data_IF_427452343699
#
_entry.id   IF_427452343699
#
_cell.length_a   1.000
_cell.length_b   1.000
_cell.length_c   1.000
_cell.angle_alpha   90.00
_cell.angle_beta   90.00
_cell.angle_gamma   90.00
#
_symmetry.space_group_name_H-M   'P 1'
#
loop_
_entity.id
_entity.type
_entity.pdbx_description
1 polymer ?
#
# COMPACT_ATOMS: atom_id res chain seq x y z
N UNK A 1 -18.42 -3.55 -3.55
CA UNK A 1 -17.31 -3.89 -3.49
C UNK A 1 -16.34 -3.12 -2.39
N UNK A 2 -15.96 -3.85 -1.24
CA UNK A 2 -15.66 -3.05 0.17
C UNK A 2 -14.26 -2.04 -0.36
N UNK A 3 -14.64 -1.16 0.37
CA UNK A 3 -13.40 -0.23 0.16
C UNK A 3 -12.97 -0.14 1.66
N UNK A 4 -11.37 0.05 1.68
CA UNK A 4 -10.89 -0.18 3.11
C UNK A 4 -9.91 1.39 3.21
N UNK A 5 -10.11 1.32 3.95
CA UNK A 5 -8.59 2.81 4.14
C UNK A 5 -8.12 2.68 5.53
N UNK A 6 -6.57 2.21 5.21
CA UNK A 6 -5.87 1.73 6.69
C UNK A 6 -5.21 2.92 6.94
N UNK A 7 -5.10 3.55 8.13
CA UNK A 7 -3.83 4.47 8.63
C UNK A 7 -2.91 4.19 9.08
N UNK A 8 -1.69 4.49 8.63
CA UNK A 8 -0.59 3.67 9.20
C UNK A 8 0.30 4.56 9.95
N UNK A 9 1.29 4.96 10.83
CA UNK A 9 1.82 5.57 11.49
C UNK A 9 2.72 6.90 11.09
N UNK A 10 2.75 6.42 9.27
CA UNK A 10 3.37 7.63 8.38
C UNK A 10 2.73 9.29 8.81
N UNK A 11 3.16 9.99 7.90
CA UNK A 11 2.93 10.89 7.22
C UNK A 11 1.44 10.94 7.09
N UNK A 12 -0.07 11.73 7.33
CA UNK A 12 -0.94 11.85 7.10
C UNK A 12 -1.35 13.00 7.05
N UNK A 13 -0.99 13.49 5.52
CA UNK A 13 -1.42 14.78 5.28
C UNK A 13 -2.56 14.88 4.57
N UNK A 14 -2.68 14.10 3.40
CA UNK A 14 -3.34 13.72 2.72
C UNK A 14 -4.26 12.82 2.60
N UNK A 15 -5.46 12.47 2.69
CA UNK A 15 -6.25 11.62 2.40
C UNK A 15 -8.13 12.19 1.92
N UNK A 16 -8.27 10.81 1.55
CA UNK A 16 -10.14 11.06 0.79
C UNK A 16 -10.71 9.95 2.25
N UNK A 17 -11.82 10.29 2.54
CA UNK A 17 -12.91 9.65 3.18
C UNK A 17 -14.21 8.64 2.38
N UNK A 18 -14.05 8.79 1.79
CA UNK A 18 -14.73 7.76 0.42
C UNK A 18 -14.63 6.56 -0.01
N UNK A 19 -15.20 5.75 1.85
CA UNK A 19 -14.49 4.31 1.94
C UNK A 19 -15.60 3.84 3.00
N UNK A 20 -15.90 2.25 3.14
CA UNK A 20 -16.92 1.70 3.58
C UNK A 20 -15.84 1.35 5.25
N UNK A 21 -14.71 1.00 5.32
CA UNK A 21 -14.18 0.35 6.64
C UNK A 21 -12.67 1.21 6.39
N UNK A 22 -12.77 2.01 8.39
CA UNK A 22 -11.70 2.46 8.37
C UNK A 22 -10.54 1.72 9.91
N UNK A 23 -9.34 1.19 9.08
CA UNK A 23 -8.80 0.73 10.07
C UNK A 23 -7.37 1.78 10.19
N UNK A 24 -6.95 1.73 12.07
CA UNK A 24 -5.95 2.32 12.39
C UNK A 24 -5.13 1.36 12.95
N UNK A 25 -3.74 1.73 12.34
CA UNK A 25 -2.68 1.00 12.71
C UNK A 25 -1.67 1.79 13.94
N UNK A 26 -1.70 1.13 15.20
CA UNK A 26 -1.04 1.97 16.46
C UNK A 26 -1.78 3.79 16.14
N UNK A 27 -0.77 4.48 15.94
CA UNK A 27 -1.04 6.15 15.50
C UNK A 27 -1.86 6.07 15.15
N UNK A 28 -1.82 5.76 14.11
CA UNK A 28 -3.49 5.74 13.39
C UNK A 28 -4.27 5.55 13.55
N UNK A 29 -4.81 4.83 14.46
CA UNK A 29 -6.11 4.62 15.56
C UNK A 29 -6.35 6.01 15.98
N UNK A 30 -5.50 6.93 16.63
CA UNK A 30 -5.64 8.25 17.22
C UNK A 30 -5.97 9.16 15.98
N UNK A 31 -5.09 9.33 14.69
CA UNK A 31 -5.85 10.21 13.60
C UNK A 31 -7.24 10.14 13.69
N UNK A 32 -7.30 8.72 13.56
CA UNK A 32 -9.14 8.31 13.00
C UNK A 32 -9.47 9.18 14.06
N UNK A 33 -9.65 8.74 14.85
CA UNK A 33 -10.50 9.25 16.51
C UNK A 33 -10.50 11.33 16.14
N UNK A 34 -9.36 11.29 16.35
CA UNK A 34 -8.82 13.13 16.46
C UNK A 34 -9.16 13.26 15.26
N UNK A 35 -9.71 13.05 13.91
CA UNK A 35 -10.39 13.46 12.65
C UNK A 35 -11.65 13.07 12.48
N UNK A 36 -12.55 12.88 13.56
CA UNK A 36 -13.84 12.34 13.59
C UNK A 36 -14.28 11.21 12.61
N UNK A 37 -13.20 9.89 12.02
CA UNK A 37 -13.62 9.56 11.14
C UNK A 37 -14.14 7.83 12.20
N UNK A 38 -14.72 7.34 11.57
CA UNK A 38 -15.05 5.71 12.07
C UNK A 38 -13.37 5.35 12.70
N UNK A 39 -13.55 3.83 13.43
CA UNK A 39 -12.07 3.40 13.64
C UNK A 39 -12.91 1.60 13.75
N UNK A 40 -13.65 1.18 12.60
CA UNK A 40 -13.63 -0.04 12.58
C UNK A 40 -12.85 -1.17 13.04
N UNK A 41 -11.88 -1.25 13.10
CA UNK A 41 -10.64 -1.58 13.31
C UNK A 41 -9.38 -0.90 13.61
N UNK A 42 -8.79 -1.39 15.13
CA UNK A 42 -7.56 -0.70 15.86
C UNK A 42 -6.41 -2.33 16.13
N UNK A 43 -5.62 -1.78 14.89
CA UNK A 43 -4.29 -3.06 15.41
C UNK A 43 -3.54 -2.31 15.64
N UNK A 44 -2.58 -3.24 16.54
CA UNK A 44 -1.07 -2.81 16.60
C UNK A 44 -0.45 -3.26 17.84
N UNK A 45 0.64 -2.72 18.43
CA UNK A 45 1.21 -3.14 19.94
C UNK A 45 0.72 -1.95 20.74
N UNK A 46 0.52 -0.84 20.13
CA UNK A 46 -0.13 0.56 20.67
C UNK A 46 1.31 1.28 21.64
N UNK A 47 2.65 0.65 21.68
CA UNK A 47 3.88 1.26 22.54
C UNK A 47 4.06 2.99 22.73
N UNK A 48 3.61 2.96 21.35
CA UNK A 48 3.61 4.41 20.53
C UNK A 48 2.81 5.33 21.28
N UNK A 49 1.30 5.04 22.07
CA UNK A 49 0.16 5.81 22.41
C UNK A 49 0.61 5.64 24.05
N UNK A 50 0.14 6.93 24.41
CA UNK A 50 -0.22 6.95 26.52
C UNK A 50 -1.34 5.97 26.51
N UNK A 51 -1.20 5.49 27.68
CA UNK A 51 -2.42 4.99 28.57
C UNK A 51 -3.99 5.31 28.44
N UNK A 52 -3.78 6.84 28.25
CA UNK A 52 -5.31 7.53 27.92
C UNK A 52 -5.74 7.46 26.99
N UNK A 53 -5.24 7.50 26.14
CA UNK A 53 -4.98 7.57 24.25
C UNK A 53 -5.57 6.07 24.25
N UNK A 54 -4.88 4.94 24.41
CA UNK A 54 -4.88 3.49 24.24
C UNK A 54 -6.47 2.96 25.21
N UNK A 55 -6.84 3.97 26.16
CA UNK A 55 -8.23 3.32 26.64
C UNK A 55 -9.35 4.30 25.85
N UNK A 56 -8.93 5.31 25.15
CA UNK A 56 -9.82 6.12 24.14
C UNK A 56 -10.02 5.27 22.89
N UNK A 57 -8.88 5.07 22.16
CA UNK A 57 -8.92 3.48 21.40
C UNK A 57 -9.88 2.43 21.29
N UNK A 58 -9.54 1.35 22.67
CA UNK A 58 -10.39 0.97 23.06
C UNK A 58 -11.83 0.73 22.93
N UNK A 59 -12.13 2.08 23.44
CA UNK A 59 -13.56 2.34 23.92
C UNK A 59 -14.37 2.23 21.89
N UNK A 60 -13.37 2.93 21.60
CA UNK A 60 -14.14 3.61 20.16
C UNK A 60 -14.03 2.62 19.25
N UNK A 61 -13.33 1.69 18.69
CA UNK A 61 -12.76 0.63 18.37
C UNK A 61 -14.03 -0.11 18.24
N UNK A 62 -14.55 -0.82 16.85
CA UNK A 62 -15.36 -1.77 16.68
C UNK A 62 -14.88 -3.33 16.91
N UNK A 63 -13.67 -2.91 16.45
CA UNK A 63 -13.02 -4.64 16.34
C UNK A 63 -11.30 -3.95 16.88
N UNK A 64 -10.83 -4.33 18.02
CA UNK A 64 -9.72 -4.29 18.49
C UNK A 64 -8.39 -5.31 18.81
N UNK A 65 -7.45 -5.22 18.21
CA UNK A 65 -6.58 -6.10 18.20
C UNK A 65 -5.04 -6.01 18.64
N UNK A 66 -4.80 -6.48 19.77
CA UNK A 66 -3.53 -5.69 19.99
C UNK A 66 -3.04 -6.95 20.41
N UNK A 67 -1.57 -6.71 18.87
CA UNK A 67 -0.82 -7.73 19.07
C UNK A 67 0.38 -7.35 19.87
N UNK A 68 1.50 -8.91 20.37
CA UNK A 68 2.45 -9.15 20.63
C UNK A 68 3.27 -8.61 20.13
N UNK A 69 4.25 -7.57 20.93
CA UNK A 69 5.59 -7.09 20.15
C UNK A 69 6.46 -7.74 19.78
N UNK A 70 6.65 -9.12 20.48
CA UNK A 70 6.95 -9.87 19.93
C UNK A 70 6.35 -11.13 18.52
N UNK A 71 6.56 -10.65 17.61
CA UNK A 71 6.02 -11.10 16.37
C UNK A 71 6.87 -10.82 14.62
N UNK A 72 6.61 -12.23 14.40
CA UNK A 72 7.47 -11.38 12.58
C UNK A 72 6.93 -10.61 11.82
N UNK A 73 5.22 -10.33 11.82
CA UNK A 73 4.63 -9.46 10.94
C UNK A 73 4.91 -8.03 11.45
N UNK A 74 4.92 -7.19 11.06
CA UNK A 74 4.49 -5.55 10.74
C UNK A 74 3.06 -5.32 11.48
N UNK A 75 2.71 -4.64 12.19
CA UNK A 75 1.10 -3.98 12.50
C UNK A 75 0.51 -3.71 10.71
N UNK A 76 0.87 -3.28 10.10
CA UNK A 76 0.40 -3.10 9.13
C UNK A 76 0.18 -4.08 8.27
N UNK A 77 0.56 -5.33 8.39
CA UNK A 77 0.85 -6.78 7.85
C UNK A 77 -0.22 -7.19 8.60
N UNK A 78 -0.10 -7.05 9.72
CA UNK A 78 -1.33 -8.04 11.00
C UNK A 78 -2.77 -7.67 10.50
N UNK A 79 -2.68 -5.79 10.62
CA UNK A 79 -4.05 -5.14 10.14
C UNK A 79 -4.84 -5.73 8.53
N UNK A 80 -3.35 -5.60 7.47
CA UNK A 80 -3.66 -6.00 5.98
C UNK A 80 -4.55 -7.85 6.36
N UNK A 81 -3.81 -8.62 7.23
CA UNK A 81 -4.13 -9.76 6.91
C UNK A 81 -5.59 -9.82 7.82
N UNK A 82 -6.03 -9.53 8.89
CA UNK A 82 -7.11 -9.20 9.15
C UNK A 82 -8.59 -8.71 8.07
N UNK A 83 -7.68 -8.04 7.90
CA UNK A 83 -9.27 -6.73 6.74
C UNK A 83 -9.44 -7.92 5.52
N UNK A 84 -8.32 -8.85 5.16
CA UNK A 84 -8.54 -9.82 3.98
C UNK A 84 -9.54 -10.88 4.58
N UNK A 85 -8.80 -11.43 5.92
CA UNK A 85 -9.70 -12.49 6.56
C UNK A 85 -11.16 -12.13 6.43
N UNK A 86 -11.63 -10.76 6.60
CA UNK A 86 -13.20 -10.18 7.00
C UNK A 86 -13.71 -10.03 5.55
N UNK A 87 -12.86 -9.23 4.70
CA UNK A 87 -13.33 -8.68 3.19
C UNK A 87 -12.17 -9.13 2.84
N UNK A 88 -12.17 -10.56 1.50
CA UNK A 88 -11.40 -10.99 0.90
C UNK A 88 -11.10 -10.51 -0.24
N UNK A 89 -12.48 -9.96 -0.83
CA UNK A 89 -12.52 -8.75 -1.85
C UNK A 89 -12.31 -7.37 -1.94
N UNK A 90 -12.13 -6.58 -0.86
CA UNK A 90 -12.14 -5.66 -0.43
C UNK A 90 -10.72 -4.72 -1.48
N UNK A 91 -10.84 -3.29 -1.80
CA UNK A 91 -9.96 -2.21 -2.24
C UNK A 91 -9.78 -2.08 -0.98
N UNK A 92 -8.23 -1.61 -0.78
CA UNK A 92 -7.70 -1.33 0.17
C UNK A 92 -6.61 -0.08 -0.08
N UNK A 93 -6.70 0.96 0.73
CA UNK A 93 -5.92 1.79 0.08
C UNK A 93 -5.06 2.44 1.80
N UNK A 94 -3.64 1.90 1.43
CA UNK A 94 -2.86 2.66 2.56
C UNK A 94 -2.41 4.11 2.91
N UNK A 95 -2.90 4.54 3.75
CA UNK A 95 -2.20 6.08 4.06
C UNK A 95 -1.60 5.91 5.45
N UNK A 96 -0.30 6.90 5.06
CA UNK A 96 0.66 6.87 6.28
C UNK A 96 1.37 5.94 6.19
N UNK A 97 1.83 5.32 4.72
CA UNK A 97 2.81 4.84 4.16
C UNK A 97 4.40 5.02 4.25
N UNK A 98 4.24 6.27 3.85
CA UNK A 98 5.20 6.81 3.70
C UNK A 98 6.08 8.07 4.79
N UNK A 99 7.27 8.39 4.71
CA UNK A 99 7.65 9.04 6.04
C UNK A 99 7.86 8.67 7.07
N UNK A 100 9.01 9.23 7.96
CA UNK A 100 9.34 8.15 8.98
C UNK A 100 10.12 7.28 8.84
N UNK A 101 10.10 6.50 9.56
CA UNK A 101 11.13 5.35 9.56
C UNK A 101 11.67 4.66 8.03
N UNK A 102 12.64 4.56 7.60
CA UNK A 102 12.34 4.25 5.92
C UNK A 102 12.44 2.56 6.36
N UNK A 103 12.97 2.08 7.63
CA UNK A 103 12.99 0.42 7.40
C UNK A 103 11.04 0.28 7.24
N UNK A 104 10.01 0.87 8.23
CA UNK A 104 8.76 0.69 7.86
C UNK A 104 8.03 1.05 6.24
N UNK A 105 9.24 2.40 5.91
CA UNK A 105 8.66 2.79 4.18
C UNK A 105 8.84 1.24 3.42
N UNK A 106 10.11 0.77 3.53
CA UNK A 106 10.55 0.21 2.98
C UNK A 106 9.36 -1.39 2.75
N UNK A 107 9.36 -1.86 4.23
CA UNK A 107 8.44 -3.16 4.37
C UNK A 107 7.11 -3.30 3.56
N UNK A 108 6.46 -1.78 3.93
CA UNK A 108 5.13 -1.34 3.11
C UNK A 108 5.12 -1.55 1.82
N UNK A 109 6.52 -0.84 1.04
CA UNK A 109 6.88 -1.06 -0.51
C UNK A 109 6.90 -2.54 -1.12
N UNK A 110 7.23 -3.30 0.13
CA UNK A 110 7.45 -4.69 -0.45
C UNK A 110 6.31 -5.67 0.27
N UNK A 111 5.47 -5.27 0.84
CA UNK A 111 4.00 -5.93 1.30
C UNK A 111 3.95 -7.64 0.30
N UNK A 112 3.77 -7.94 -1.03
CA UNK A 112 3.39 -8.64 -1.65
C UNK A 112 4.96 -9.61 -1.05
N UNK A 113 5.60 -9.35 -1.33
CA UNK A 113 6.59 -10.50 -0.61
C UNK A 113 6.13 -11.27 0.51
N UNK A 114 5.37 -11.09 1.42
CA UNK A 114 4.63 -11.94 2.60
C UNK A 114 4.06 -12.94 1.90
N UNK A 115 3.58 -13.90 1.87
CA UNK A 115 2.84 -15.13 1.23
C UNK A 115 1.20 -15.11 1.81
N UNK A 116 1.09 -14.36 3.03
CA UNK A 116 -0.18 -14.45 3.18
C UNK A 116 -0.88 -13.07 2.35
N UNK A 117 -0.57 -12.42 1.98
CA UNK A 117 -0.71 -10.88 1.30
C UNK A 117 -0.36 -10.87 -0.15
N UNK A 118 0.85 -12.09 -0.94
CA UNK A 118 0.97 -11.95 -2.27
C UNK A 118 -0.68 -12.18 -2.68
N UNK A 119 -1.06 -12.91 -2.55
CA UNK A 119 -2.67 -13.06 -3.37
C UNK A 119 -3.58 -11.99 -3.67
N UNK A 120 -3.11 -11.10 -2.80
CA UNK A 120 -3.92 -9.76 -2.27
C UNK A 120 -3.63 -8.52 -3.13
N UNK A 121 -2.32 -9.06 -3.58
CA UNK A 121 -1.50 -7.94 -4.10
C UNK A 121 -1.78 -6.60 -4.73
N UNK A 122 -3.08 -7.12 -5.65
CA UNK A 122 -3.59 -6.37 -7.03
C UNK A 122 -4.75 -5.45 -6.36
N UNK A 123 -5.57 -5.97 -4.87
CA UNK A 123 -5.94 -4.84 -4.48
C UNK A 123 -5.86 -4.32 -2.78
N UNK A 124 -4.10 -4.07 -2.87
CA UNK A 124 -3.62 -2.60 -2.28
C UNK A 124 -3.03 -1.83 -3.28
N UNK A 125 -2.96 -0.89 -2.34
CA UNK A 125 -2.46 0.46 -3.24
C UNK A 125 -1.98 1.27 -1.72
N UNK A 126 -0.68 1.89 -1.91
CA UNK A 126 -0.18 2.82 -1.13
C UNK A 126 -0.68 4.23 -1.51
N UNK A 127 -0.97 5.23 -0.97
CA UNK A 127 -1.24 6.54 -1.25
C UNK A 127 -0.78 7.41 -0.34
N UNK A 128 -0.07 8.90 -1.44
CA UNK A 128 -0.25 9.99 -0.16
C UNK A 128 -0.72 11.16 -1.30
N UNK A 129 -0.07 12.41 -0.97
CA UNK A 129 -0.63 13.36 -2.07
C UNK A 129 0.40 13.60 -3.35
N UNK A 130 1.38 12.92 -3.03
CA UNK A 130 2.35 13.13 -4.54
C UNK A 130 2.56 11.91 -4.76
N UNK A 131 2.35 10.41 -4.30
CA UNK A 131 2.57 8.57 -4.68
C UNK A 131 1.05 8.02 -4.43
N UNK A 132 1.34 7.29 -5.27
CA UNK A 132 0.23 6.58 -5.58
C UNK A 132 0.97 5.00 -6.47
N UNK A 133 1.03 4.07 -5.29
CA UNK A 133 1.95 2.74 -5.57
C UNK A 133 0.80 1.29 -5.64
N UNK A 134 0.75 1.00 -6.66
CA UNK A 134 -0.21 -0.45 -7.04
C UNK A 134 1.09 -1.78 -6.93
N UNK A 135 0.84 -2.90 -7.02
CA UNK A 135 1.06 -3.99 -7.08
C UNK A 135 0.50 -5.08 -7.75
N UNK A 136 1.61 -5.49 -8.72
CA UNK A 136 0.88 -6.58 -10.04
C UNK A 136 1.70 -7.71 -10.60
N UNK A 137 1.22 -9.12 -10.75
CA UNK A 137 1.95 -10.31 -10.19
C UNK A 137 2.54 -10.25 -11.47
N UNK A 138 3.60 -11.18 -11.84
CA UNK A 138 4.03 -12.04 -13.30
C UNK A 138 3.02 -11.53 -14.14
N UNK A 139 3.45 -11.64 -15.26
CA UNK A 139 2.25 -11.31 -16.62
C UNK A 139 2.44 -10.34 -16.87
N UNK A 140 1.75 -10.15 -18.44
CA UNK A 140 1.51 -8.98 -18.99
C UNK A 140 0.53 -8.00 -17.96
N UNK A 141 0.81 -7.01 -17.63
CA UNK A 141 -0.13 -5.92 -16.77
C UNK A 141 -0.73 -4.61 -18.06
N UNK A 142 -1.32 -3.98 -17.78
CA UNK A 142 -1.99 -2.89 -18.43
C UNK A 142 -2.14 -1.62 -16.89
N UNK A 143 -1.19 -1.32 -17.05
CA UNK A 143 -1.34 0.31 -16.21
C UNK A 143 -1.74 1.48 -16.79
N UNK A 144 -2.78 1.77 -16.08
CA UNK A 144 -3.40 2.96 -16.30
C UNK A 144 -2.87 4.17 -15.65
N UNK A 145 -3.22 5.54 -16.61
CA UNK A 145 -2.59 7.05 -15.72
C UNK A 145 -3.63 6.97 -15.00
N UNK A 146 -3.04 7.55 -13.50
CA UNK A 146 -3.76 8.00 -12.15
C UNK A 146 -3.69 9.94 -12.61
N UNK A 147 -4.75 10.21 -12.10
CA UNK A 147 -5.78 11.81 -12.13
C UNK A 147 -4.24 12.35 -11.09
N UNK A 148 -3.80 13.89 -11.99
CA UNK A 148 -2.89 14.50 -11.23
C UNK A 148 -1.53 14.35 -11.21
N UNK A 149 -1.16 12.93 -11.60
CA UNK A 149 0.41 12.07 -11.61
C UNK A 149 0.56 12.48 -12.76
N UNK A 150 2.13 12.57 -12.84
CA UNK A 150 2.87 12.88 -14.30
C UNK A 150 3.16 11.91 -14.51
N UNK A 151 4.14 11.57 -13.36
CA UNK A 151 5.05 10.53 -14.01
C UNK A 151 4.85 8.71 -13.73
N UNK A 152 5.22 7.84 -14.13
CA UNK A 152 4.75 6.81 -13.56
C UNK A 152 6.27 6.19 -13.42
N UNK A 153 6.51 4.92 -12.65
CA UNK A 153 8.04 4.20 -12.66
C UNK A 153 7.98 2.96 -12.35
N UNK A 154 8.86 2.12 -12.63
CA UNK A 154 8.42 0.47 -12.77
C UNK A 154 9.66 -0.11 -11.77
N UNK A 155 9.37 -0.66 -11.11
CA UNK A 155 10.23 -1.99 -9.70
C UNK A 155 10.00 -3.05 -10.24
N UNK A 156 10.95 -4.06 -10.75
CA UNK A 156 10.63 -5.77 -10.60
C UNK A 156 10.73 -5.69 -9.45
N UNK A 157 10.32 -6.87 -8.72
CA UNK A 157 11.07 -7.61 -7.65
C UNK A 157 11.55 -8.79 -8.10
N UNK A 158 12.74 -9.31 -7.53
CA UNK A 158 13.39 -10.31 -8.65
C UNK A 158 14.32 -9.53 -9.36
N UNK A 159 15.48 -10.73 -10.32
CA UNK A 159 15.74 -10.48 -11.11
C UNK A 159 15.48 -10.59 -13.24
N UNK A 160 14.16 -10.47 -12.71
CA UNK A 160 13.09 -10.79 -14.39
C UNK A 160 13.46 -9.66 -15.08
N UNK A 161 13.49 -9.89 -16.17
CA UNK A 161 13.62 -9.11 -17.65
C UNK A 161 12.34 -8.52 -17.65
N UNK A 162 12.26 -7.10 -17.75
CA UNK A 162 11.14 -6.04 -17.62
C UNK A 162 10.60 -5.94 -19.20
N UNK A 163 9.60 -5.61 -19.92
CA UNK A 163 9.23 -4.66 -20.96
C UNK A 163 8.08 -4.16 -20.76
N UNK A 164 8.74 -2.75 -21.24
CA UNK A 164 7.51 -1.29 -21.20
C UNK A 164 7.32 -1.11 -22.76
N UNK A 165 6.11 -0.88 -22.81
CA UNK A 165 5.17 -0.61 -24.42
C UNK A 165 4.09 0.14 -23.79
N UNK A 166 4.26 1.76 -25.04
CA UNK A 166 2.99 2.54 -24.81
C UNK A 166 3.53 3.45 -23.75
N UNK A 167 4.78 3.89 -23.21
CA UNK A 167 5.42 4.73 -22.58
C UNK A 167 6.57 5.40 -23.47
N UNK A 168 6.70 6.85 -22.59
CA UNK A 168 7.12 7.58 -23.55
C UNK A 168 8.64 7.27 -24.09
N UNK A 169 9.36 6.41 -22.66
CA UNK A 169 10.56 5.31 -23.01
C UNK A 169 10.19 4.16 -22.67
N UNK A 170 10.03 3.07 -23.79
CA UNK A 170 9.70 1.99 -24.04
C UNK A 170 11.14 1.45 -24.09
N UNK A 171 10.75 0.35 -23.09
CA UNK A 171 11.89 -0.91 -22.92
C UNK A 171 11.87 -2.27 -23.62
N UNK A 172 12.31 -2.98 -24.37
CA UNK A 172 12.43 -4.10 -25.57
C UNK A 172 13.74 -5.00 -25.34
N UNK A 173 13.79 -6.00 -25.74
CA UNK A 173 15.29 -6.79 -25.89
C UNK A 173 16.11 -5.94 -26.69
N UNK A 174 15.52 -5.22 -27.50
CA UNK A 174 16.63 -4.50 -28.41
C UNK A 174 17.71 -3.61 -27.43
N UNK A 175 16.95 -2.55 -26.66
CA UNK A 175 17.32 -1.60 -26.04
C UNK A 175 17.25 -1.87 -24.44
N UNK A 176 17.22 -3.33 -24.35
CA UNK A 176 17.21 -3.48 -22.50
C UNK A 176 18.43 -3.25 -21.45
N UNK A 177 18.12 -2.50 -20.53
CA UNK A 177 18.81 -2.41 -19.36
C UNK A 177 19.06 -2.89 -18.17
N UNK A 178 19.64 -3.71 -17.17
CA UNK A 178 18.85 -3.66 -16.27
C UNK A 178 18.81 -2.58 -15.26
N UNK A 179 17.86 -2.13 -14.58
CA UNK A 179 17.84 -1.78 -13.36
C UNK A 179 16.89 -2.33 -12.35
N UNK A 180 16.91 -1.55 -11.16
CA UNK A 180 16.06 -1.90 -10.10
C UNK A 180 14.43 -1.57 -10.01
N UNK A 181 14.99 -0.02 -10.49
CA UNK A 181 13.77 1.03 -10.92
C UNK A 181 14.38 1.79 -12.14
N UNK A 182 12.72 1.44 -12.98
CA UNK A 182 12.90 2.39 -14.47
C UNK A 182 11.83 3.60 -13.87
N UNK A 183 12.56 4.91 -13.51
CA UNK A 183 12.04 6.11 -12.88
C UNK A 183 11.71 6.61 -13.93
N UNK A 184 10.41 7.56 -13.73
CA UNK A 184 10.22 8.65 -14.73
C UNK A 184 10.02 8.39 -15.82
N UNK A 185 9.42 8.31 -16.27
CA UNK A 185 8.96 7.14 -17.45
C UNK A 185 7.46 8.08 -17.51
N UNK A 186 6.49 8.45 -18.31
CA UNK A 186 5.43 9.22 -18.89
C UNK A 186 4.07 8.35 -19.57
N UNK A 187 3.19 8.89 -19.27
CA UNK A 187 1.74 8.47 -20.32
C UNK A 187 2.03 9.24 -21.68
N UNK A 188 1.48 8.57 -22.98
CA UNK A 188 2.14 8.84 -24.02
C UNK A 188 0.42 9.46 -24.39
N UNK A 189 -0.12 10.66 -24.63
CA UNK A 189 -1.65 10.97 -24.39
C UNK A 189 -2.93 10.35 -23.80
N UNK A 190 -2.27 10.27 -22.61
CA UNK A 190 -3.29 9.22 -21.27
C UNK A 190 -3.31 7.96 -21.73
N UNK A 191 -2.82 7.27 -22.64
CA UNK A 191 -3.01 5.92 -22.72
C UNK A 191 -2.35 4.84 -21.99
N UNK A 192 -2.82 3.64 -21.65
CA UNK A 192 -2.51 2.77 -21.32
C UNK A 192 -0.78 2.13 -21.43
N UNK A 193 -0.05 2.41 -20.20
CA UNK A 193 1.26 1.42 -20.36
C UNK A 193 1.18 0.12 -20.51
N UNK A 194 1.56 -0.99 -21.22
CA UNK A 194 1.60 -2.15 -21.06
C UNK A 194 3.16 -2.42 -20.37
N UNK A 195 3.13 -3.54 -19.44
CA UNK A 195 4.32 -3.98 -18.82
C UNK A 195 4.17 -5.59 -18.71
N UNK A 196 5.43 -5.88 -19.28
CA UNK A 196 5.67 -7.44 -19.19
C UNK A 196 6.18 -7.96 -18.02
N UNK A 197 6.51 -8.52 -17.25
CA UNK A 197 7.02 -9.08 -16.09
C UNK A 197 7.52 -10.57 -16.09
N UNK A 198 8.16 -10.98 -16.28
CA UNK A 198 8.91 -12.47 -16.34
C UNK A 198 8.31 -13.71 -14.94
N UNK A 199 8.89 -12.93 -14.33
CA UNK A 199 8.47 -13.46 -12.55
C UNK A 199 8.56 -12.78 -11.66
N UNK A 200 8.08 -12.86 -10.29
CA UNK A 200 7.88 -12.11 -9.28
C UNK A 200 7.26 -10.70 -9.51
N UNK A 201 7.03 -9.88 -9.23
CA UNK A 201 5.85 -8.48 -8.97
C UNK A 201 6.70 -7.29 -9.22
N UNK A 202 5.61 -6.84 -9.72
CA UNK A 202 5.85 -5.38 -10.22
C UNK A 202 5.41 -4.60 -9.45
N UNK A 203 5.91 -3.28 -9.13
CA UNK A 203 6.10 -2.08 -8.05
C UNK A 203 5.67 -0.88 -9.46
#
# INVERSE_FOLDING_TARGET
MTKVAVFAGGQLLDFSTGFDVFVGVDRGSLFLLENHLPLDFAVGDFDSVSKDELQRIKTKAEIFIQASPEKDDTDTELALKKVFEQYPEAQVTIFGAFGGRIDHMMSNLFLPGDPDLAPFMRQITLRDKQNCIQFYPAGSCRILPEDGMTYVSFMADGDANLTIDGAKYNLDASNFFKKKIYSSNEFLDQQPITVTLESGYLI
#
